data_IF_710874664469
#
_entry.id   IF_710874664469
#
_cell.length_a   1.000
_cell.length_b   1.000
_cell.length_c   1.000
_cell.angle_alpha   90.00
_cell.angle_beta   90.00
_cell.angle_gamma   90.00
#
_symmetry.space_group_name_H-M   'P 1'
#
loop_
_entity.id
_entity.type
_entity.pdbx_description
1 polymer ?
#
# COMPACT_ATOMS: atom_id res chain seq x y z
N UNK A 1 -8.39 -3.57 -11.86
CA UNK A 1 -7.24 -2.91 -11.38
C UNK A 1 -6.27 -3.63 -10.17
N UNK A 2 -4.91 -3.08 -10.63
CA UNK A 2 -4.34 -3.71 -9.41
C UNK A 2 -4.01 -2.70 -8.52
N UNK A 3 -4.62 -2.42 -7.57
CA UNK A 3 -3.96 -1.55 -6.57
C UNK A 3 -3.50 -1.96 -5.23
N UNK A 4 -2.00 -1.26 -4.95
CA UNK A 4 -1.22 -1.29 -3.74
C UNK A 4 -1.55 -0.74 -2.41
N UNK A 5 -1.11 -1.41 -1.42
CA UNK A 5 -1.88 -0.92 -0.16
C UNK A 5 -0.10 -0.96 0.82
N UNK A 6 0.32 0.18 1.37
CA UNK A 6 1.50 0.42 1.85
C UNK A 6 0.90 1.60 3.42
N UNK A 7 0.88 1.02 4.68
CA UNK A 7 0.80 1.90 5.90
C UNK A 7 2.00 1.80 7.06
N UNK A 8 2.29 2.83 7.89
CA UNK A 8 3.15 2.68 8.62
C UNK A 8 2.40 2.40 9.85
N UNK A 9 3.33 2.16 10.85
CA UNK A 9 2.35 1.40 11.58
C UNK A 9 1.08 2.31 12.41
N UNK A 10 1.64 3.44 13.15
CA UNK A 10 0.84 4.28 13.50
C UNK A 10 -0.28 4.96 12.09
N UNK A 11 -0.67 4.38 11.11
CA UNK A 11 -1.46 4.63 10.05
C UNK A 11 -2.44 3.03 9.64
N UNK A 12 -1.82 1.89 10.40
CA UNK A 12 -2.31 0.96 10.04
C UNK A 12 -4.09 0.75 10.38
N UNK A 13 -4.41 1.56 10.85
CA UNK A 13 -6.05 1.69 11.96
C UNK A 13 -6.26 2.43 10.53
N UNK A 14 -5.99 3.47 10.61
CA UNK A 14 -6.71 4.43 9.66
C UNK A 14 -6.83 3.69 7.95
N UNK A 15 -5.86 2.94 7.58
CA UNK A 15 -5.58 2.06 6.54
C UNK A 15 -7.23 0.75 6.66
N UNK A 16 -7.29 0.65 7.88
CA UNK A 16 -7.89 -0.62 7.74
C UNK A 16 -9.58 -0.17 7.86
N UNK A 17 -9.47 0.89 8.27
CA UNK A 17 -10.92 1.85 8.50
C UNK A 17 -11.41 1.96 6.62
N UNK A 18 -10.27 3.00 6.03
CA UNK A 18 -10.40 3.31 4.63
C UNK A 18 -10.54 1.55 3.59
N UNK A 19 -10.38 0.80 3.98
CA UNK A 19 -10.61 -0.48 3.04
C UNK A 19 -11.87 -0.83 3.44
N UNK A 20 -12.33 -0.40 4.90
CA UNK A 20 -13.82 -1.00 5.19
C UNK A 20 -15.15 -0.70 4.49
N UNK A 21 -14.23 1.22 4.65
CA UNK A 21 -15.23 1.76 4.45
C UNK A 21 -15.63 1.70 2.65
N UNK A 22 -14.63 1.29 1.54
CA UNK A 22 -14.67 1.09 0.51
C UNK A 22 -14.61 -0.32 0.05
N UNK A 23 -15.14 -1.51 1.08
CA UNK A 23 -15.01 -2.98 0.47
C UNK A 23 -15.84 -3.13 -0.44
N UNK A 24 -17.27 -2.86 -1.04
CA UNK A 24 -17.61 -2.83 -1.76
C UNK A 24 -16.96 -2.39 -3.40
N UNK A 25 -16.23 -1.71 -3.38
CA UNK A 25 -15.71 -1.14 -4.56
C UNK A 25 -14.19 -2.23 -4.90
N UNK A 26 -13.66 -2.28 -3.94
CA UNK A 26 -12.49 -2.81 -3.55
C UNK A 26 -12.72 -4.36 -4.13
N UNK A 27 -13.33 -4.77 -3.65
CA UNK A 27 -14.21 -6.46 -3.88
C UNK A 27 -13.70 -6.20 -5.05
N UNK A 28 -13.79 -5.81 -6.06
CA UNK A 28 -13.93 -5.63 -8.00
C UNK A 28 -12.62 -5.86 -8.54
N UNK A 29 -11.46 -4.76 -7.68
CA UNK A 29 -9.98 -5.35 -8.18
C UNK A 29 -9.13 -6.04 -7.30
N UNK A 30 -7.78 -6.20 -8.22
CA UNK A 30 -7.08 -7.01 -7.39
C UNK A 30 -5.79 -6.23 -6.40
N UNK A 31 -6.41 -6.80 -5.30
CA UNK A 31 -5.39 -5.66 -4.22
C UNK A 31 -4.11 -6.40 -3.78
N UNK A 32 -3.13 -5.91 -3.77
CA UNK A 32 -1.91 -5.79 -3.48
C UNK A 32 -1.22 -4.89 -2.17
N UNK A 33 -0.63 -5.93 -0.88
CA UNK A 33 0.24 -5.20 0.42
C UNK A 33 1.53 -5.74 0.72
N UNK A 34 2.18 -4.82 1.27
CA UNK A 34 2.78 -5.59 2.32
C UNK A 34 1.97 -6.41 3.40
N UNK A 35 2.98 -7.40 3.68
CA UNK A 35 2.38 -8.49 4.56
C UNK A 35 1.59 -8.23 5.91
N UNK A 36 2.82 -6.91 6.59
CA UNK A 36 1.23 -6.93 7.53
C UNK A 36 0.20 -6.22 7.50
N UNK A 37 0.06 -5.07 6.83
CA UNK A 37 -0.97 -4.58 6.10
C UNK A 37 -1.40 -5.05 5.29
N UNK A 38 -1.36 -6.28 4.54
CA UNK A 38 -2.23 -6.94 4.16
C UNK A 38 -2.64 -7.89 4.59
N UNK A 39 -2.37 -8.59 5.95
CA UNK A 39 -2.69 -9.31 6.50
C UNK A 39 -3.99 -8.71 7.19
N UNK A 40 -3.74 -7.38 7.88
CA UNK A 40 -4.97 -6.39 8.71
C UNK A 40 -6.12 -6.03 7.54
N UNK A 41 -5.98 -5.58 6.54
CA UNK A 41 -6.85 -5.67 5.34
C UNK A 41 -7.58 -6.86 5.73
N UNK A 42 -7.05 -7.87 4.80
CA UNK A 42 -8.05 -9.14 5.12
C UNK A 42 -8.89 -9.57 6.21
N UNK A 43 -7.90 -9.97 7.44
CA UNK A 43 -8.88 -10.02 8.67
C UNK A 43 -10.21 -8.47 8.70
N UNK A 44 -9.86 -7.34 8.44
CA UNK A 44 -11.34 -6.61 8.72
C UNK A 44 -12.36 -6.86 7.72
N UNK A 45 -12.14 -6.92 6.34
CA UNK A 45 -12.58 -6.97 5.07
C UNK A 45 -12.66 -8.17 4.84
N UNK A 46 -12.16 -9.12 4.93
CA UNK A 46 -12.40 -10.22 4.36
C UNK A 46 -12.24 -10.39 2.65
N UNK A 47 -11.55 -9.67 2.80
CA UNK A 47 -11.03 -9.61 0.86
C UNK A 47 -10.26 -10.26 0.74
N UNK A 48 -9.80 -11.09 -0.57
CA UNK A 48 -8.35 -11.31 -0.59
C UNK A 48 -7.31 -10.38 -1.27
N UNK A 49 -6.21 -10.11 -0.26
CA UNK A 49 -4.98 -9.48 -0.40
C UNK A 49 -4.20 -10.21 -0.96
N UNK A 50 -3.15 -10.00 -1.86
CA UNK A 50 -1.98 -10.80 -2.40
C UNK A 50 -0.65 -10.13 -1.05
N UNK A 51 -0.49 -11.01 -0.64
CA UNK A 51 0.70 -10.25 0.40
C UNK A 51 2.39 -10.31 0.27
N UNK A 52 3.05 -9.12 -0.18
CA UNK A 52 4.14 -8.95 -0.36
C UNK A 52 4.64 -9.10 1.30
N UNK A 53 6.40 -9.64 1.42
CA UNK A 53 7.30 -9.56 2.40
C UNK A 53 6.81 -8.21 3.13
N UNK A 54 6.97 -8.52 4.90
CA UNK A 54 7.23 -7.28 4.97
C UNK A 54 8.07 -5.93 4.61
N UNK A 55 7.55 -4.51 5.02
CA UNK A 55 8.82 -3.37 4.14
C UNK A 55 10.22 -3.35 4.59
N UNK A 56 10.32 -3.61 6.09
CA UNK A 56 11.73 -4.13 6.38
C UNK A 56 12.45 -4.94 6.18
N UNK A 57 12.16 -6.33 5.20
CA UNK A 57 12.83 -7.49 4.67
C UNK A 57 12.21 -7.67 3.08
N UNK A 58 12.14 -6.96 2.57
CA UNK A 58 12.07 -6.91 1.16
C UNK A 58 10.83 -6.42 0.38
N UNK A 59 9.86 -6.01 1.92
CA UNK A 59 8.69 -5.79 0.58
C UNK A 59 8.50 -4.60 -0.05
N UNK A 60 9.12 -3.42 0.18
CA UNK A 60 9.36 -2.10 -0.67
C UNK A 60 9.33 -2.49 -2.04
N UNK A 61 10.85 -3.48 -2.05
CA UNK A 61 11.42 -3.51 -3.28
C UNK A 61 10.55 -4.72 -4.47
N UNK A 62 10.05 -5.35 -3.86
CA UNK A 62 8.45 -6.32 -4.40
C UNK A 62 7.78 -5.49 -5.02
N UNK A 63 7.58 -4.31 -3.79
CA UNK A 63 6.19 -3.25 -4.72
C UNK A 63 6.53 -2.26 -5.51
N UNK A 64 8.03 -2.53 -5.57
CA UNK A 64 8.62 -1.03 -6.83
C UNK A 64 8.80 -1.69 -7.92
N UNK A 65 9.09 -3.16 -7.64
CA UNK A 65 9.73 -4.11 -8.78
C UNK A 65 7.93 -4.47 -9.72
N UNK A 66 6.66 -4.33 -8.95
CA UNK A 66 5.49 -4.19 -9.77
C UNK A 66 5.39 -2.73 -10.50
N UNK A 67 5.73 -2.37 -9.97
CA UNK A 67 5.35 -0.57 -10.17
C UNK A 67 6.24 -0.15 -11.53
N UNK A 68 7.69 -0.79 -11.65
CA UNK A 68 8.38 -0.79 -12.74
C UNK A 68 8.23 -1.49 -14.09
N UNK A 69 7.29 -3.43 -13.75
CA UNK A 69 6.82 -4.10 -14.44
C UNK A 69 5.76 -3.13 -15.20
N UNK A 70 4.94 -2.37 -15.01
CA UNK A 70 3.71 -1.57 -15.22
C UNK A 70 2.64 -2.71 -14.67
N UNK A 71 2.78 -3.25 -13.80
CA UNK A 71 1.82 -4.23 -12.98
C UNK A 71 0.73 -3.74 -11.57
N UNK A 72 1.07 -2.43 -11.70
CA UNK A 72 0.58 -1.60 -10.48
C UNK A 72 -0.38 -0.79 -10.87
N UNK A 73 -1.38 -0.07 -10.71
CA UNK A 73 -2.26 0.56 -11.50
C UNK A 73 -2.68 1.57 -10.45
N UNK A 74 -1.88 1.45 -8.80
CA UNK A 74 -2.60 2.59 -8.19
C UNK A 74 -2.20 2.03 -6.73
N UNK A 75 -1.09 3.51 -5.91
CA UNK A 75 -0.80 2.91 -4.86
C UNK A 75 -1.52 4.07 -3.67
N UNK A 76 -1.59 3.58 -2.52
CA UNK A 76 -2.14 3.99 -1.25
C UNK A 76 -1.42 3.68 -0.63
N UNK A 77 -0.68 4.81 0.27
CA UNK A 77 0.25 4.57 0.96
C UNK A 77 0.20 5.81 2.12
N UNK A 78 -0.50 5.12 3.01
CA UNK A 78 -0.56 6.39 4.47
C UNK A 78 0.67 6.39 5.08
N UNK A 79 1.36 7.21 5.48
CA UNK A 79 2.70 7.40 5.92
C UNK A 79 2.60 8.64 7.28
N UNK A 80 3.51 8.26 7.66
CA UNK A 80 3.82 9.18 9.40
C UNK A 80 4.62 9.86 8.84
N UNK A 81 4.47 11.33 8.50
CA UNK A 81 5.63 12.34 8.26
C UNK A 81 6.61 12.26 9.07
N UNK A 82 6.11 12.29 10.67
CA UNK A 82 7.38 12.37 11.64
C UNK A 82 8.20 11.17 12.01
N UNK A 83 8.03 9.99 11.53
CA UNK A 83 9.08 9.14 11.16
C UNK A 83 9.76 8.81 10.60
N UNK A 84 11.21 8.84 10.98
CA UNK A 84 12.30 8.24 9.38
C UNK A 84 13.08 7.29 10.01
N UNK A 85 12.81 6.09 10.63
CA UNK A 85 13.06 4.75 11.06
C UNK A 85 13.32 3.97 9.74
N UNK A 86 14.89 3.23 9.49
CA UNK A 86 15.02 2.77 8.62
C UNK A 86 14.22 1.28 8.77
N UNK A 87 13.57 1.08 9.43
CA UNK A 87 12.82 -0.24 9.48
C UNK A 87 11.20 0.17 8.73
N UNK A 88 11.45 1.29 8.59
CA UNK A 88 9.62 1.42 7.99
C UNK A 88 9.66 1.73 6.30
N UNK A 89 8.60 1.39 5.69
CA UNK A 89 8.69 1.58 4.15
C UNK A 89 9.21 2.81 3.92
N UNK A 90 9.83 3.56 2.92
CA UNK A 90 10.80 4.38 2.36
C UNK A 90 9.37 5.07 1.41
N UNK A 91 8.71 5.85 1.79
CA UNK A 91 7.77 6.62 0.86
C UNK A 91 8.52 7.35 -0.32
N UNK A 92 9.84 8.11 -0.18
CA UNK A 92 10.60 8.34 -1.12
C UNK A 92 11.03 8.02 -2.18
N UNK A 93 11.30 6.85 -1.70
CA UNK A 93 11.67 5.79 -2.76
C UNK A 93 10.28 4.97 -3.63
N UNK A 94 9.31 4.77 -3.25
CA UNK A 94 8.37 4.75 -3.37
C UNK A 94 7.38 5.93 -4.42
N UNK A 95 7.81 7.21 -3.67
CA UNK A 95 7.04 8.17 -4.73
C UNK A 95 7.96 8.39 -5.49
N UNK A 96 9.11 8.43 -5.62
CA UNK A 96 10.24 8.27 -7.17
C UNK A 96 9.15 7.46 -8.06
N UNK A 97 9.30 6.16 -7.79
CA UNK A 97 9.39 5.38 -8.53
C UNK A 97 7.96 5.62 -9.63
N UNK A 98 6.62 5.67 -8.39
CA UNK A 98 5.31 6.03 -9.29
C UNK A 98 5.32 7.13 -9.66
N UNK A 99 5.72 8.13 -9.77
CA UNK A 99 6.11 9.48 -10.75
C UNK A 99 6.82 8.98 -11.78
N UNK A 100 7.97 8.33 -11.81
CA UNK A 100 8.79 7.77 -12.85
C UNK A 100 7.89 6.89 -13.88
N UNK A 101 7.12 6.23 -13.66
CA UNK A 101 6.12 5.00 -14.27
C UNK A 101 4.93 6.22 -14.03
N UNK A 102 4.60 7.03 -14.10
CA UNK A 102 3.04 7.73 -14.32
C UNK A 102 1.80 6.71 -13.14
N UNK A 103 2.14 6.23 -12.24
CA UNK A 103 1.40 4.92 -11.59
C UNK A 103 0.78 6.51 -10.10
N UNK A 104 -0.82 6.74 -10.35
CA UNK A 104 -1.07 7.62 -9.32
C UNK A 104 -0.48 6.83 -7.63
N UNK A 105 -0.57 7.77 -6.80
CA UNK A 105 -0.01 7.44 -5.20
C UNK A 105 -0.76 8.28 -4.81
N UNK A 106 -1.60 7.86 -3.63
CA UNK A 106 -2.62 9.32 -2.63
C UNK A 106 -1.57 8.51 -1.12
N UNK A 107 -1.50 9.79 -0.66
CA UNK A 107 -0.39 9.45 0.83
C UNK A 107 -1.10 10.25 1.78
N UNK A 108 -2.26 10.02 1.62
CA UNK A 108 -3.17 10.64 2.82
C UNK A 108 -5.16 10.37 2.65
N UNK A 109 -5.62 10.41 3.11
CA UNK A 109 -6.98 9.88 3.11
C UNK A 109 -8.19 11.10 2.41
N UNK A 110 -7.78 11.91 2.10
CA UNK A 110 -8.67 12.90 1.32
C UNK A 110 -8.20 12.90 0.50
N UNK A 111 -7.13 12.05 -0.06
CA UNK A 111 -6.68 11.91 -2.07
C UNK A 111 -6.97 10.64 -1.94
N UNK A 112 -7.08 9.76 -1.37
CA UNK A 112 -6.93 8.09 -1.67
C UNK A 112 -8.86 8.02 -1.78
#
# INVERSE_FOLDING_TARGET
MNIGFIAHNSKKILMENFCLAYKYILSKHNLYATGITGRRIEEVTNLHVYKFLPGSVGGDKQFMDMIERNCMDMVIFFYNPLITSPNTADIYAISRCCDQYNIPMATNIATA
#
